data_IF_961852068384
#
_entry.id   IF_961852068384
#
_cell.length_a   1.000
_cell.length_b   1.000
_cell.length_c   1.000
_cell.angle_alpha   90.00
_cell.angle_beta   90.00
_cell.angle_gamma   90.00
#
_symmetry.space_group_name_H-M   'P 1'
#
loop_
_entity.id
_entity.type
_entity.pdbx_description
1 polymer ?
#
# COMPACT_ATOMS: atom_id res chain seq x y z
N UNK A 1 -9.02 -8.23 18.66
CA UNK A 1 -8.89 -9.14 18.28
C UNK A 1 -7.64 -8.83 17.64
N UNK A 2 -6.93 -9.75 17.65
CA UNK A 2 -5.78 -9.68 16.68
C UNK A 2 -5.97 -9.68 15.05
N UNK A 3 -4.82 -9.24 14.45
CA UNK A 3 -5.24 -9.24 13.00
C UNK A 3 -4.96 -10.54 12.35
N UNK A 4 -5.42 -11.27 11.18
CA UNK A 4 -5.37 -12.43 10.93
C UNK A 4 -4.33 -12.20 9.43
N UNK A 5 -3.55 -12.73 9.47
CA UNK A 5 -2.54 -12.75 8.14
C UNK A 5 -2.36 -13.98 7.32
N UNK A 6 -2.26 -14.41 6.39
CA UNK A 6 -2.50 -15.22 5.38
C UNK A 6 -0.93 -15.21 4.75
N UNK A 7 0.06 -16.45 5.05
CA UNK A 7 1.14 -16.25 4.49
C UNK A 7 1.34 -17.51 3.45
N UNK A 8 1.94 -17.18 2.51
CA UNK A 8 1.80 -18.16 1.04
C UNK A 8 3.10 -18.46 0.56
N UNK A 9 3.70 -19.23 0.46
CA UNK A 9 4.78 -19.23 -0.16
C UNK A 9 5.57 -21.03 0.11
N UNK A 10 5.91 -21.44 -1.23
CA UNK A 10 6.20 -23.00 -1.31
C UNK A 10 7.61 -23.80 -1.05
N UNK A 11 8.17 -22.79 -0.10
CA UNK A 11 9.35 -23.01 1.00
C UNK A 11 9.02 -22.99 2.35
N UNK A 12 8.96 -24.27 2.98
CA UNK A 12 9.08 -24.20 4.24
C UNK A 12 9.39 -23.35 5.23
N UNK A 13 10.70 -23.28 4.87
CA UNK A 13 11.83 -22.21 5.35
C UNK A 13 11.01 -20.71 5.51
N UNK A 14 11.02 -20.10 4.04
CA UNK A 14 10.29 -18.83 4.61
C UNK A 14 9.03 -18.29 5.10
N UNK A 15 7.93 -19.56 5.12
CA UNK A 15 6.68 -19.81 5.74
C UNK A 15 7.36 -19.68 7.07
N UNK A 16 8.15 -20.25 7.71
CA UNK A 16 8.18 -20.08 9.21
C UNK A 16 9.03 -18.81 9.30
N UNK A 17 9.90 -18.03 8.44
CA UNK A 17 10.75 -17.44 9.30
C UNK A 17 9.52 -15.78 9.08
N UNK A 18 9.05 -15.81 7.92
CA UNK A 18 7.53 -15.00 8.31
C UNK A 18 6.61 -15.06 8.88
N UNK A 19 6.65 -15.75 9.67
CA UNK A 19 5.14 -16.49 10.38
C UNK A 19 5.84 -16.34 11.71
N UNK A 20 6.91 -16.73 11.96
CA UNK A 20 8.02 -16.05 13.49
C UNK A 20 7.71 -14.69 13.38
N UNK A 21 8.34 -13.56 12.37
CA UNK A 21 8.30 -12.32 12.42
C UNK A 21 6.99 -11.25 13.01
N UNK A 22 5.65 -12.36 12.07
CA UNK A 22 4.38 -11.49 12.28
C UNK A 22 4.35 -12.17 13.31
N UNK A 23 4.15 -13.43 13.81
CA UNK A 23 4.09 -13.59 15.50
C UNK A 23 4.46 -12.41 16.49
N UNK A 24 6.06 -12.55 16.49
CA UNK A 24 6.66 -11.38 17.36
C UNK A 24 5.85 -9.96 17.10
N UNK A 25 5.29 -9.59 15.95
CA UNK A 25 4.18 -8.97 16.02
C UNK A 25 2.93 -8.10 16.43
N UNK A 26 2.72 -9.43 17.18
CA UNK A 26 1.32 -9.63 18.24
C UNK A 26 0.18 -9.99 16.82
N UNK A 27 0.17 -10.40 15.09
CA UNK A 27 -0.25 -10.81 14.69
C UNK A 27 -0.83 -12.58 14.75
N UNK A 28 -2.26 -12.76 14.36
CA UNK A 28 -2.40 -14.21 14.15
C UNK A 28 -2.36 -14.79 12.66
N UNK A 29 -1.61 -15.60 12.37
CA UNK A 29 -0.53 -15.73 10.93
C UNK A 29 -1.28 -17.75 10.85
N UNK A 30 -1.80 -17.81 9.61
CA UNK A 30 -2.09 -19.02 8.77
C UNK A 30 -0.63 -18.79 7.82
N UNK A 31 0.19 -19.71 7.93
CA UNK A 31 1.01 -20.47 6.81
C UNK A 31 0.70 -21.80 5.94
N UNK A 32 1.18 -21.19 4.77
CA UNK A 32 0.35 -22.51 3.62
C UNK A 32 1.51 -22.53 2.46
N UNK A 33 1.37 -23.81 2.21
CA UNK A 33 2.53 -24.26 1.31
C UNK A 33 1.62 -24.33 0.28
N UNK A 34 2.40 -23.37 -1.11
CA UNK A 34 1.38 -23.44 -2.31
C UNK A 34 -0.09 -22.66 -2.38
N UNK A 35 0.08 -22.30 -3.71
CA UNK A 35 -1.55 -20.85 -4.19
C UNK A 35 -2.61 -21.82 -4.12
N UNK A 36 -2.80 -23.22 -4.10
CA UNK A 36 -4.09 -24.27 -4.46
C UNK A 36 -4.35 -24.27 -3.16
N UNK A 37 -3.75 -24.45 -2.03
CA UNK A 37 -3.74 -24.77 -0.86
C UNK A 37 -4.78 -23.25 0.11
N UNK A 38 -3.88 -22.45 -0.23
CA UNK A 38 -4.21 -21.08 0.08
C UNK A 38 -5.40 -20.40 -0.42
N UNK A 39 -5.84 -20.67 -1.72
CA UNK A 39 -7.12 -20.73 -2.24
C UNK A 39 -8.29 -21.27 -1.05
N UNK A 40 -8.33 -22.38 -0.96
CA UNK A 40 -9.02 -23.08 -0.51
C UNK A 40 -9.56 -22.33 1.41
N UNK A 41 -7.95 -22.47 1.58
CA UNK A 41 -7.95 -21.40 3.59
C UNK A 41 -8.51 -20.33 3.40
N UNK A 42 -8.14 -19.49 2.42
CA UNK A 42 -8.89 -18.27 1.47
C UNK A 42 -11.04 -18.09 1.87
N UNK A 43 -11.30 -19.01 0.92
CA UNK A 43 -12.58 -19.54 0.61
C UNK A 43 -13.07 -19.34 2.22
N UNK A 44 -12.41 -20.45 2.93
CA UNK A 44 -13.22 -20.53 4.53
C UNK A 44 -12.99 -19.79 5.25
N UNK A 45 -11.76 -19.26 5.56
CA UNK A 45 -11.28 -17.97 6.38
C UNK A 45 -11.28 -16.55 6.15
N UNK A 46 -11.74 -15.74 7.07
CA UNK A 46 -11.56 -14.13 6.67
C UNK A 46 -10.15 -14.03 7.25
N UNK A 47 -9.60 -13.34 6.73
CA UNK A 47 -8.19 -12.90 6.91
C UNK A 47 -8.44 -11.40 6.66
N UNK A 48 -7.37 -10.58 7.30
CA UNK A 48 -7.27 -9.13 7.12
C UNK A 48 -5.89 -8.59 6.33
N UNK A 49 -5.47 -9.81 6.13
CA UNK A 49 -4.29 -9.11 5.03
C UNK A 49 -3.76 -10.69 4.09
N UNK A 50 -2.89 -10.91 3.43
CA UNK A 50 -2.78 -12.03 2.79
C UNK A 50 -1.07 -11.27 2.19
N UNK A 51 -0.18 -12.18 2.75
CA UNK A 51 1.36 -12.24 2.05
C UNK A 51 1.91 -13.27 1.21
N UNK A 52 1.98 -13.05 -0.28
CA UNK A 52 2.32 -14.57 -1.28
C UNK A 52 3.23 -14.10 -1.70
N UNK A 53 4.30 -15.33 -1.28
CA UNK A 53 5.50 -15.00 -2.74
C UNK A 53 5.25 -15.18 -4.18
N UNK A 54 5.46 -14.71 -5.33
CA UNK A 54 5.31 -14.52 -6.39
C UNK A 54 5.28 -15.67 -7.57
N UNK A 55 6.81 -16.20 -6.88
CA UNK A 55 6.95 -17.44 -7.58
C UNK A 55 6.77 -18.65 -7.26
N UNK A 56 5.65 -18.99 -7.55
CA UNK A 56 5.53 -20.26 -6.36
C UNK A 56 5.22 -21.78 -7.52
N UNK A 57 5.16 -22.77 -7.31
CA UNK A 57 4.96 -23.96 -8.76
C UNK A 57 3.73 -24.54 -8.69
N UNK A 58 2.97 -24.41 -9.68
CA UNK A 58 1.92 -24.88 -10.00
C UNK A 58 0.27 -23.68 -9.90
N UNK A 59 1.25 -23.08 -9.24
CA UNK A 59 -0.09 -21.64 -9.49
C UNK A 59 0.89 -20.47 -8.44
N UNK A 60 1.18 -19.32 -9.26
CA UNK A 60 1.86 -18.35 -9.04
C UNK A 60 1.37 -17.13 -8.04
N UNK A 61 2.02 -16.29 -7.62
CA UNK A 61 1.25 -15.91 -6.61
C UNK A 61 -0.23 -14.69 -7.57
N UNK A 62 0.60 -14.45 -8.90
CA UNK A 62 -0.92 -13.67 -9.64
C UNK A 62 -1.71 -14.20 -9.62
N UNK A 63 -1.72 -15.49 -10.07
CA UNK A 63 -2.58 -16.80 -10.63
C UNK A 63 -3.54 -16.48 -9.47
N UNK A 64 -3.08 -16.99 -8.15
CA UNK A 64 -3.72 -17.05 -6.47
C UNK A 64 -4.43 -16.03 -6.48
N UNK A 65 -3.58 -14.69 -6.86
CA UNK A 65 -4.61 -13.36 -6.21
C UNK A 65 -5.79 -13.04 -7.15
N UNK A 66 -5.36 -13.43 -8.64
CA UNK A 66 -6.85 -13.93 -9.31
C UNK A 66 -7.76 -14.33 -9.28
N UNK A 67 -7.53 -15.69 -8.34
CA UNK A 67 -8.35 -16.18 -7.60
C UNK A 67 -8.94 -15.98 -6.79
N UNK A 68 -8.52 -15.41 -5.82
CA UNK A 68 -8.88 -15.22 -4.54
C UNK A 68 -9.97 -13.71 -4.54
N UNK A 69 -9.37 -13.24 -5.37
CA UNK A 69 -9.94 -11.86 -5.58
C UNK A 69 -11.65 -11.91 -6.07
N UNK A 70 -12.25 -13.07 -6.65
CA UNK A 70 -13.31 -13.44 -6.95
C UNK A 70 -14.01 -13.96 -5.51
N UNK A 71 -13.48 -14.39 -4.85
CA UNK A 71 -14.27 -14.57 -3.25
C UNK A 71 -14.54 -12.96 -2.55
N UNK A 72 -16.15 -13.23 -2.29
CA UNK A 72 -16.22 -12.21 -1.86
C UNK A 72 -15.74 -11.69 -0.26
N UNK A 73 -15.34 -12.76 0.35
CA UNK A 73 -14.28 -12.27 1.49
C UNK A 73 -12.86 -12.14 1.13
N UNK A 74 -12.37 -12.03 0.30
CA UNK A 74 -11.16 -11.57 -0.35
C UNK A 74 -10.74 -10.37 -1.37
N UNK A 75 -11.91 -9.93 -1.77
CA UNK A 75 -12.00 -9.21 -2.50
C UNK A 75 -11.43 -7.80 -2.46
N UNK A 76 -11.82 -7.02 -1.03
CA UNK A 76 -11.10 -6.04 -0.26
C UNK A 76 -9.50 -6.23 0.40
N UNK A 77 -9.47 -7.30 0.47
CA UNK A 77 -8.38 -7.66 1.55
C UNK A 77 -6.96 -7.61 0.58
N UNK A 78 -6.22 -6.81 1.05
CA UNK A 78 -4.85 -6.43 1.04
C UNK A 78 -4.16 -7.50 0.51
N UNK A 79 -3.47 -8.05 -0.83
CA UNK A 79 -2.42 -8.78 -0.83
C UNK A 79 -1.02 -8.06 -1.15
N UNK A 80 -0.31 -8.27 -0.18
CA UNK A 80 1.22 -8.23 -0.40
C UNK A 80 1.94 -9.29 -1.17
N UNK A 81 3.00 -8.85 -1.92
CA UNK A 81 3.69 -9.65 -2.99
C UNK A 81 5.01 -10.22 -2.38
N UNK A 82 5.53 -10.89 -2.15
CA UNK A 82 7.41 -11.07 -1.90
C UNK A 82 7.96 -11.77 -3.34
N UNK A 83 8.97 -10.40 -3.81
CA UNK A 83 9.48 -10.56 -4.89
C UNK A 83 10.69 -10.17 -5.08
N UNK A 84 11.74 -11.54 -5.71
CA UNK A 84 12.77 -10.31 -6.27
C UNK A 84 12.58 -10.09 -7.89
N UNK A 85 12.01 -10.05 -8.23
CA UNK A 85 11.06 -10.05 -9.88
C UNK A 85 11.71 -8.45 -10.05
N UNK A 86 12.52 -8.23 -11.19
CA UNK A 86 12.34 -6.59 -11.35
C UNK A 86 11.73 -6.36 -12.76
N UNK A 87 11.09 -7.41 -13.04
CA UNK A 87 9.96 -7.32 -14.62
C UNK A 87 8.68 -6.49 -14.56
N UNK A 88 8.96 -5.36 -15.44
CA UNK A 88 8.09 -4.78 -15.41
C UNK A 88 6.59 -4.43 -15.83
N UNK A 89 6.72 -5.62 -16.77
CA UNK A 89 5.48 -6.70 -17.54
C UNK A 89 4.61 -7.41 -16.23
N UNK A 90 5.59 -7.88 -15.34
CA UNK A 90 4.91 -8.82 -14.41
C UNK A 90 4.18 -8.04 -13.56
N UNK A 91 4.97 -6.78 -12.79
CA UNK A 91 4.71 -6.17 -12.04
C UNK A 91 3.38 -5.35 -12.23
N UNK A 92 3.30 -4.91 -13.63
CA UNK A 92 2.15 -4.49 -14.30
C UNK A 92 0.80 -5.52 -14.04
N UNK A 93 1.50 -6.42 -14.82
CA UNK A 93 0.18 -7.94 -14.44
C UNK A 93 -0.35 -7.73 -13.35
N UNK A 94 0.30 -7.89 -12.02
CA UNK A 94 0.27 -8.27 -10.97
C UNK A 94 -0.37 -7.39 -10.16
N UNK A 95 -0.48 -5.47 -10.59
CA UNK A 95 -0.86 -4.67 -10.16
C UNK A 95 -2.71 -4.78 -11.17
N UNK A 96 -2.30 -5.37 -12.20
CA UNK A 96 -4.21 -5.24 -12.52
C UNK A 96 -4.72 -6.66 -11.89
N UNK A 97 -4.33 -7.23 -11.61
CA UNK A 97 -5.50 -8.50 -10.43
C UNK A 97 -5.53 -7.63 -9.13
N UNK A 98 -5.14 -6.75 -8.47
CA UNK A 98 -5.24 -6.17 -7.48
C UNK A 98 -4.25 -6.74 -6.30
N UNK A 99 -3.22 -7.03 -6.64
CA UNK A 99 -2.07 -6.72 -5.60
C UNK A 99 -1.45 -5.38 -5.15
N UNK A 100 -1.71 -4.96 -4.17
CA UNK A 100 -1.37 -3.79 -2.75
C UNK A 100 -0.74 -3.23 -3.17
N UNK A 101 0.87 -3.68 -3.11
CA UNK A 101 2.32 -3.62 -2.62
C UNK A 101 3.25 -4.62 -3.11
N UNK A 102 4.36 -4.60 -3.33
CA UNK A 102 5.24 -5.53 -3.51
C UNK A 102 6.46 -5.22 -2.45
N UNK A 103 7.22 -6.62 -2.04
CA UNK A 103 8.19 -6.45 -0.96
C UNK A 103 9.32 -7.63 -1.36
N UNK A 104 10.22 -6.60 -1.73
CA UNK A 104 11.33 -7.02 -2.21
C UNK A 104 12.42 -8.50 -1.01
N UNK A 105 12.94 -9.09 -1.64
CA UNK A 105 13.36 -10.29 -0.99
C UNK A 105 15.13 -9.66 -1.37
N UNK A 106 15.89 -10.02 -0.13
CA UNK A 106 15.62 -10.68 1.02
C UNK A 106 14.65 -9.45 1.81
N UNK A 107 13.76 -10.08 2.93
CA UNK A 107 12.81 -9.85 3.90
C UNK A 107 13.24 -9.04 4.94
N UNK A 108 12.89 -7.72 4.42
CA UNK A 108 13.37 -7.03 6.12
C UNK A 108 12.09 -6.53 6.84
N UNK A 109 12.74 -6.83 8.51
CA UNK A 109 11.59 -6.78 9.26
C UNK A 109 11.25 -4.82 9.64
N UNK A 110 11.85 -3.80 9.09
CA UNK A 110 11.48 -2.91 9.33
C UNK A 110 10.50 -2.48 7.94
N UNK A 111 10.84 -2.85 6.67
CA UNK A 111 9.75 -2.82 5.60
C UNK A 111 8.58 -3.65 6.04
N UNK A 112 9.01 -5.20 6.54
CA UNK A 112 7.37 -5.68 6.59
C UNK A 112 6.61 -4.83 7.60
N UNK A 113 7.19 -4.13 8.88
CA UNK A 113 6.61 -3.47 9.74
C UNK A 113 5.70 -2.08 9.25
N UNK A 114 6.68 -1.52 8.27
CA UNK A 114 5.69 -0.69 7.60
C UNK A 114 4.77 -0.72 6.86
N UNK A 115 4.72 -1.50 5.69
CA UNK A 115 3.85 -2.80 5.28
C UNK A 115 2.54 -3.07 5.89
N UNK A 116 2.99 -3.67 6.94
CA UNK A 116 1.79 -3.74 7.59
C UNK A 116 0.84 -2.96 8.13
N UNK A 117 1.77 -1.92 8.86
CA UNK A 117 1.17 -0.55 9.53
C UNK A 117 0.08 0.38 8.42
N UNK A 118 0.62 0.38 7.16
CA UNK A 118 0.40 0.98 6.02
C UNK A 118 -1.34 -0.20 5.47
N UNK A 119 -0.99 -1.03 5.30
CA UNK A 119 -1.89 -1.86 4.46
C UNK A 119 -3.29 -2.11 5.23
N UNK A 120 -2.58 -2.39 6.32
CA UNK A 120 -3.89 -2.72 8.09
C UNK A 120 -4.71 -1.58 8.14
N UNK A 121 -4.08 -0.37 8.28
CA UNK A 121 -4.56 0.88 8.69
C UNK A 121 -5.22 1.54 7.53
N UNK A 122 -4.82 1.66 6.19
CA UNK A 122 -6.02 1.92 4.93
C UNK A 122 -7.51 1.60 5.45
N UNK A 123 -7.82 0.27 5.98
CA UNK A 123 -9.30 0.53 5.49
C UNK A 123 -9.85 1.58 6.81
N UNK A 124 -9.26 1.92 7.49
CA UNK A 124 -9.65 2.59 8.96
C UNK A 124 -9.93 4.47 8.47
N UNK A 125 -8.94 4.58 7.98
CA UNK A 125 -8.92 6.36 7.71
C UNK A 125 -9.71 6.54 6.41
N UNK A 126 -10.60 7.32 6.69
CA UNK A 126 -11.97 7.88 6.16
C UNK A 126 -10.64 9.16 5.14
N UNK A 127 -10.63 9.26 4.23
CA UNK A 127 -10.37 10.33 3.35
C UNK A 127 -10.69 11.67 2.85
N UNK A 128 -10.35 12.10 4.19
CA UNK A 128 -10.64 13.96 4.12
C UNK A 128 -10.35 14.52 3.28
N UNK A 129 -11.17 15.94 2.67
CA UNK A 129 -10.95 16.60 1.25
C UNK A 129 -10.37 17.52 1.77
N UNK A 130 -9.23 17.43 2.06
CA UNK A 130 -8.39 18.57 2.44
C UNK A 130 -7.51 19.24 1.46
N UNK A 131 -7.37 20.33 1.30
CA UNK A 131 -6.24 20.75 0.47
C UNK A 131 -5.03 21.47 0.72
N UNK A 132 -4.19 20.75 0.47
CA UNK A 132 -2.52 21.03 1.36
C UNK A 132 -1.89 21.22 0.54
N UNK A 133 -1.01 22.31 0.82
CA UNK A 133 0.56 22.27 -0.27
C UNK A 133 1.07 21.12 -0.18
N UNK A 134 1.72 20.88 -1.08
CA UNK A 134 3.10 19.85 -0.97
C UNK A 134 3.90 19.85 -2.07
N UNK A 135 4.37 19.86 -1.61
CA UNK A 135 6.20 20.01 -2.47
C UNK A 135 6.67 17.91 -2.79
N UNK A 136 7.00 18.19 -4.39
CA UNK A 136 7.31 16.36 -4.25
C UNK A 136 8.27 16.42 -5.11
N UNK A 137 9.00 15.49 -5.68
CA UNK A 137 9.78 15.23 -6.27
C UNK A 137 10.64 13.73 -6.25
N UNK A 138 11.07 12.99 -7.26
CA UNK A 138 11.60 12.00 -6.96
C UNK A 138 13.38 11.99 -6.53
N UNK A 139 14.39 12.98 -6.48
CA UNK A 139 15.65 12.75 -6.41
C UNK A 139 15.76 13.78 -4.60
N UNK A 140 16.88 13.10 -4.32
CA UNK A 140 16.94 14.04 -2.75
C UNK A 140 17.43 15.40 -2.54
N UNK A 141 17.38 16.19 -4.04
CA UNK A 141 17.70 17.59 -4.65
C UNK A 141 16.67 18.34 -3.86
N UNK A 142 16.37 19.11 -3.32
CA UNK A 142 15.39 20.19 -3.10
C UNK A 142 15.21 21.16 -4.44
N UNK A 143 15.70 21.19 -5.15
CA UNK A 143 15.55 22.02 -6.36
C UNK A 143 14.70 21.85 -7.62
N UNK A 144 14.58 20.21 -7.23
CA UNK A 144 13.36 19.73 -8.66
C UNK A 144 12.00 19.77 -8.19
N UNK A 145 12.14 19.81 -6.74
CA UNK A 145 10.60 19.64 -6.17
C UNK A 145 9.48 20.46 -6.86
N UNK A 146 8.40 19.78 -7.23
CA UNK A 146 7.27 20.50 -7.75
C UNK A 146 6.10 20.77 -7.00
N UNK A 147 5.26 21.82 -6.88
CA UNK A 147 4.31 22.45 -5.85
C UNK A 147 3.45 22.05 -6.41
N UNK A 148 2.28 21.51 -5.64
CA UNK A 148 0.93 21.22 -6.06
C UNK A 148 -0.11 21.39 -4.89
N UNK A 149 -1.05 20.94 -5.02
CA UNK A 149 -2.08 20.81 -3.62
C UNK A 149 -2.60 19.41 -3.72
N UNK A 150 -3.31 19.15 -1.90
CA UNK A 150 -4.14 17.74 -2.67
C UNK A 150 -5.51 18.06 -2.79
N UNK A 151 -6.55 16.82 -3.39
CA UNK A 151 -7.27 16.86 -3.77
C UNK A 151 -8.19 16.13 -2.27
N UNK A 152 -7.33 14.91 -1.46
CA UNK A 152 -7.97 14.53 -0.15
C UNK A 152 -6.20 14.19 0.28
N UNK A 153 -6.43 13.33 1.49
CA UNK A 153 -5.50 13.19 2.26
C UNK A 153 -6.07 12.25 3.15
N UNK A 154 -5.30 11.43 3.62
CA UNK A 154 -5.52 10.27 4.66
C UNK A 154 -4.06 9.81 5.43
N UNK A 155 -4.09 8.84 6.16
CA UNK A 155 -3.05 8.27 6.82
C UNK A 155 -2.74 7.24 6.20
N UNK A 156 -3.26 6.95 5.06
CA UNK A 156 -2.50 5.94 4.37
C UNK A 156 -1.98 6.93 2.83
N UNK A 157 -2.01 7.99 2.44
CA UNK A 157 -2.23 8.38 1.16
C UNK A 157 -2.45 9.64 0.74
N UNK A 158 -2.32 10.21 -0.11
CA UNK A 158 -3.11 11.29 -0.70
C UNK A 158 -3.49 11.04 -2.21
N UNK A 159 -4.28 12.07 -2.73
CA UNK A 159 -4.53 12.57 -4.31
C UNK A 159 -3.73 13.65 -4.52
N UNK A 160 -2.66 13.80 -5.07
CA UNK A 160 -2.62 14.95 -5.48
C UNK A 160 -2.90 15.52 -6.96
N UNK A 161 -3.53 16.70 -7.18
CA UNK A 161 -3.92 17.33 -8.20
C UNK A 161 -2.43 17.76 -9.04
N UNK A 162 -2.11 17.32 -10.26
CA UNK A 162 -1.92 17.68 -11.56
C UNK A 162 -1.70 17.35 -12.97
N UNK A 163 -1.20 18.05 -13.61
CA UNK A 163 -1.61 17.45 -15.08
C UNK A 163 -0.31 16.98 -15.77
N UNK A 164 0.78 16.83 -15.01
CA UNK A 164 1.36 15.72 -15.59
C UNK A 164 1.74 14.93 -14.28
N UNK A 165 0.91 14.07 -14.23
CA UNK A 165 1.23 13.10 -13.28
C UNK A 165 2.56 11.73 -13.68
N UNK A 166 3.24 11.59 -12.67
CA UNK A 166 3.75 10.17 -12.69
C UNK A 166 3.70 8.96 -13.01
N UNK A 167 4.69 8.09 -13.53
CA UNK A 167 4.16 6.94 -13.88
C UNK A 167 3.61 5.95 -12.71
N UNK A 168 2.45 4.71 -12.50
CA UNK A 168 2.22 4.12 -11.33
C UNK A 168 3.07 3.39 -10.91
N UNK A 169 3.96 3.18 -9.57
CA UNK A 169 5.21 2.62 -9.28
C UNK A 169 6.01 4.04 -8.72
N UNK A 170 6.36 4.92 -9.71
CA UNK A 170 7.14 5.52 -9.57
C UNK A 170 7.51 6.10 -7.58
N UNK A 171 8.54 6.16 -7.22
CA UNK A 171 9.09 6.59 -5.64
C UNK A 171 8.57 8.59 -5.70
N UNK A 172 8.23 8.65 -4.69
CA UNK A 172 8.54 9.92 -4.32
C UNK A 172 9.49 10.40 -3.31
N UNK A 173 9.42 11.25 -2.63
CA UNK A 173 9.90 11.93 -1.53
C UNK A 173 8.79 13.25 -1.42
N UNK A 174 7.87 13.69 -0.26
CA UNK A 174 6.48 14.29 -0.69
C UNK A 174 7.06 15.50 0.87
N UNK A 175 6.42 16.42 0.86
CA UNK A 175 6.66 17.54 2.06
C UNK A 175 5.37 18.16 2.19
N UNK A 176 4.61 17.40 3.18
CA UNK A 176 3.06 18.20 3.55
C UNK A 176 3.04 19.18 4.36
N UNK A 177 2.70 20.72 3.92
CA UNK A 177 2.79 21.47 4.66
C UNK A 177 1.12 21.72 5.46
N UNK A 178 1.10 21.39 6.38
CA UNK A 178 -0.22 21.23 7.87
C UNK A 178 -0.29 22.71 8.41
N UNK A 179 -2.00 23.52 7.58
CA UNK A 179 -2.24 24.72 8.49
C UNK A 179 -2.04 25.11 9.50
N UNK A 180 -2.12 23.98 10.43
CA UNK A 180 -2.10 24.31 11.92
C UNK A 180 -0.75 23.91 12.05
N UNK A 181 0.02 25.27 12.80
CA UNK A 181 1.06 25.75 13.22
C UNK A 181 2.25 25.87 11.91
N UNK A 182 1.99 25.92 10.66
CA UNK A 182 2.95 25.64 9.90
C UNK A 182 4.13 24.26 10.59
N UNK A 183 3.54 22.97 10.46
CA UNK A 183 4.60 22.21 10.85
C UNK A 183 4.19 21.77 9.68
N UNK A 184 5.37 21.06 8.65
CA UNK A 184 5.74 19.84 7.75
C UNK A 184 5.65 18.60 8.35
N UNK A 185 5.22 17.83 7.13
CA UNK A 185 5.70 16.35 7.74
C UNK A 185 5.91 15.85 6.13
N UNK A 186 7.09 15.24 6.45
CA UNK A 186 8.05 14.04 5.28
C UNK A 186 7.63 12.89 5.26
N UNK A 187 7.38 12.98 4.04
CA UNK A 187 6.93 11.34 3.44
C UNK A 187 7.77 10.78 2.20
N UNK A 188 7.94 9.42 2.77
CA UNK A 188 8.23 8.62 1.32
C UNK A 188 6.84 8.43 0.56
N UNK A 189 6.83 8.31 -0.69
CA UNK A 189 5.14 7.50 -1.29
C UNK A 189 5.63 7.22 -2.82
N UNK A 190 4.69 6.70 -3.52
CA UNK A 190 4.46 5.96 -4.48
C UNK A 190 3.20 5.91 -5.15
N UNK A 191 3.12 6.51 -6.38
CA UNK A 191 2.27 6.26 -7.17
C UNK A 191 1.39 4.99 -7.40
N UNK A 192 0.15 5.34 -6.73
CA UNK A 192 0.06 4.11 -6.82
C UNK A 192 -1.33 4.03 -7.88
N UNK A 193 -1.72 5.11 -8.42
CA UNK A 193 -2.66 5.31 -10.02
C UNK A 193 -2.84 6.81 -10.24
N UNK A 194 -3.54 7.03 -11.54
CA UNK A 194 -2.98 8.20 -12.14
C UNK A 194 -4.58 8.16 -12.51
N UNK A 195 -5.38 9.18 -12.60
CA UNK A 195 -6.23 10.34 -13.39
C UNK A 195 -5.70 10.73 -14.38
N UNK A 196 -5.96 10.42 -15.48
CA UNK A 196 -5.85 11.41 -16.51
C UNK A 196 -7.35 11.88 -17.15
N UNK A 197 -6.66 13.39 -17.66
CA UNK A 197 -7.91 14.03 -18.35
C UNK A 197 -8.48 13.72 -19.44
N UNK A 198 -7.74 12.58 -20.52
CA UNK A 198 -8.22 11.93 -21.65
C UNK A 198 -8.69 10.62 -21.50
N UNK A 199 -8.48 10.07 -20.27
CA UNK A 199 -9.24 8.67 -19.84
C UNK A 199 -9.11 8.95 -18.09
N UNK A 200 -10.39 9.28 -17.79
CA UNK A 200 -10.09 9.16 -16.28
C UNK A 200 -11.11 7.99 -15.56
N UNK A 201 -10.11 7.26 -14.81
CA UNK A 201 -10.21 6.11 -13.99
C UNK A 201 -11.48 6.56 -13.03
N UNK A 202 -11.43 8.02 -12.66
CA UNK A 202 -12.72 8.27 -11.53
C UNK A 202 -13.29 9.67 -11.89
N UNK A 203 -14.28 9.66 -12.15
CA UNK A 203 -14.94 11.01 -12.57
C UNK A 203 -14.73 12.07 -11.73
N UNK A 204 -15.15 11.46 -10.19
CA UNK A 204 -15.05 12.46 -9.22
C UNK A 204 -13.81 12.69 -9.10
N UNK A 205 -12.78 12.86 -9.25
CA UNK A 205 -11.35 12.84 -9.32
C UNK A 205 -11.01 14.08 -10.23
N UNK A 206 -10.17 14.96 -10.07
CA UNK A 206 -9.64 15.85 -10.86
C UNK A 206 -8.15 15.15 -11.65
N UNK A 207 -7.38 15.65 -12.35
CA UNK A 207 -6.62 14.96 -13.64
C UNK A 207 -5.48 14.84 -12.37
N UNK A 208 -4.55 13.84 -11.92
CA UNK A 208 -3.55 13.32 -11.25
C UNK A 208 -3.12 12.53 -10.66
N UNK A 209 -2.48 12.19 -9.64
CA UNK A 209 -2.07 10.86 -9.19
C UNK A 209 -2.54 10.63 -7.91
N UNK A 210 -2.67 9.47 -7.54
CA UNK A 210 -2.84 8.56 -5.86
C UNK A 210 -1.51 8.29 -5.68
N UNK A 211 -1.33 8.78 -4.24
CA UNK A 211 -0.12 8.74 -3.89
C UNK A 211 0.20 7.59 -2.91
N UNK A 212 0.75 6.67 -2.15
CA UNK A 212 0.39 5.89 -0.84
C UNK A 212 1.74 6.31 -0.21
N UNK A 213 1.59 6.67 1.06
CA UNK A 213 2.95 6.70 1.61
C UNK A 213 3.09 5.28 2.04
N UNK A 214 4.75 5.07 1.84
CA UNK A 214 5.65 4.31 2.44
C UNK A 214 6.18 4.58 3.92
N UNK A 215 6.93 5.78 3.87
CA UNK A 215 6.96 5.98 5.20
C UNK A 215 6.59 7.59 5.38
N UNK A 216 6.36 7.81 6.48
CA UNK A 216 6.06 9.15 7.46
C UNK A 216 7.22 9.24 8.62
N UNK A 217 7.86 10.69 8.43
CA UNK A 217 8.51 10.69 9.26
C UNK A 217 8.11 11.28 10.43
N UNK A 218 7.25 11.52 10.44
CA UNK A 218 6.28 12.59 11.28
C UNK A 218 5.18 12.14 11.77
N UNK A 219 4.65 10.87 11.90
CA UNK A 219 3.44 10.33 11.82
C UNK A 219 2.33 10.88 12.32
N UNK A 220 2.92 10.98 13.42
CA UNK A 220 2.15 11.66 15.29
C UNK A 220 1.50 13.50 14.46
N UNK A 221 2.28 13.80 13.68
CA UNK A 221 1.51 15.17 13.47
C UNK A 221 0.80 15.18 12.52
N UNK A 222 0.82 14.71 11.43
CA UNK A 222 -0.24 14.14 10.42
C UNK A 222 -1.55 13.33 11.12
N UNK A 223 -1.94 12.13 11.96
CA UNK A 223 -2.73 11.78 12.97
C UNK A 223 -3.08 12.97 13.82
N UNK A 224 -2.53 13.49 14.63
CA UNK A 224 -2.78 14.69 15.64
C UNK A 224 -4.07 15.61 14.81
N UNK A 225 -2.91 16.21 13.24
CA UNK A 225 -4.04 17.12 12.45
C UNK A 225 -5.60 16.32 12.11
N UNK A 226 -5.15 15.07 11.92
CA UNK A 226 -6.53 14.60 11.50
C UNK A 226 -7.40 14.29 12.55
N UNK A 227 -7.07 14.40 13.52
CA UNK A 227 -7.97 13.96 15.34
C UNK A 227 -8.60 15.69 15.04
N UNK A 228 -7.37 16.34 15.42
CA UNK A 228 -7.93 18.39 15.35
C UNK A 228 -9.62 18.30 14.56
N UNK A 229 -9.42 18.07 13.19
CA UNK A 229 -10.03 17.85 12.40
C UNK A 229 -11.28 17.16 12.55
N UNK A 230 -11.29 16.18 12.84
CA UNK A 230 -12.65 15.46 13.39
C UNK A 230 -13.16 16.02 14.56
N UNK A 231 -12.68 16.49 15.67
CA UNK A 231 -13.93 17.28 16.88
C UNK A 231 -13.90 18.67 16.37
N UNK A 232 -13.73 18.98 14.77
CA UNK A 232 -14.66 20.55 14.73
C UNK A 232 -15.85 20.33 13.63
N UNK A 233 -16.17 19.28 13.37
CA UNK A 233 -17.50 18.82 12.68
C UNK A 233 -18.10 18.37 13.81
#
# INVERSE_FOLDING_TARGET
MKKKILVVDDSPFMLKVIGDMLTNLSYEVTTVEGGRLACQKAESTRFDMIISDMNMPVMDGIEFTRQIKKYPSCKFVPVVMLSSEQNEDKISEARKVGISTFLSKPLNEKQLKTILQISLNKRRAPRMPFRLEVSYGQDKVLSDYKVSVTFNVSAGGLFLETKKPLPPGEALKLKLELPENNCVVHCEGCVAWVNSTTSPIRSDHPAGMGVEFLCIEEERLLLDFFQGCNKKR
#
